data_IF_531523093402
#
_entry.id   IF_531523093402
#
_cell.length_a   1.000
_cell.length_b   1.000
_cell.length_c   1.000
_cell.angle_alpha   90.00
_cell.angle_beta   90.00
_cell.angle_gamma   90.00
#
_symmetry.space_group_name_H-M   'P 1'
#
loop_
_entity.id
_entity.type
_entity.pdbx_description
1 polymer ?
#
# COMPACT_ATOMS: atom_id res chain seq x y z
N UNK A 1 7.92 -14.86 3.08
CA UNK A 1 8.05 -14.96 1.76
C UNK A 1 9.64 -14.27 1.45
N UNK A 2 10.37 -14.76 0.18
CA UNK A 2 11.30 -14.23 -0.02
C UNK A 2 11.47 -13.52 -1.09
N UNK A 3 11.98 -12.46 -1.46
CA UNK A 3 12.31 -10.98 -2.30
C UNK A 3 13.36 -11.51 -2.66
N UNK A 4 13.39 -11.31 -4.01
CA UNK A 4 15.13 -10.99 -4.50
C UNK A 4 15.75 -10.04 -3.61
N UNK A 5 16.98 -10.18 -3.66
CA UNK A 5 18.39 -10.00 -2.65
C UNK A 5 18.12 -8.24 -2.38
N UNK A 6 18.58 -7.39 -3.70
CA UNK A 6 18.04 -6.18 -3.89
C UNK A 6 17.04 -5.37 -2.58
N UNK A 7 15.59 -6.02 -3.39
CA UNK A 7 14.54 -5.88 -2.45
C UNK A 7 14.70 -6.01 -1.64
N UNK A 8 14.77 -6.86 -0.65
CA UNK A 8 15.16 -7.86 1.22
C UNK A 8 16.06 -6.61 1.45
N UNK A 9 17.12 -6.16 0.92
CA UNK A 9 17.87 -5.40 1.36
C UNK A 9 17.15 -3.66 1.76
N UNK A 10 16.62 -3.68 0.44
CA UNK A 10 15.81 -2.30 0.48
C UNK A 10 14.70 -2.03 1.44
N UNK A 11 14.01 -3.10 1.52
CA UNK A 11 13.52 -2.96 2.65
C UNK A 11 13.83 -3.52 4.22
N UNK A 12 14.82 -3.54 4.12
CA UNK A 12 15.90 -4.22 5.59
C UNK A 12 15.88 -2.75 6.31
N UNK A 13 16.08 -1.75 5.49
CA UNK A 13 16.15 0.10 5.80
C UNK A 13 15.02 0.35 6.80
N UNK A 14 13.76 -0.23 6.46
CA UNK A 14 12.84 0.41 7.17
C UNK A 14 11.86 -0.86 8.10
N UNK A 15 12.89 -2.13 8.72
CA UNK A 15 12.17 -2.80 9.51
C UNK A 15 11.17 -4.00 8.06
N UNK A 16 11.64 -4.38 7.42
CA UNK A 16 11.44 -5.63 6.63
C UNK A 16 10.11 -5.55 5.94
N UNK A 17 9.25 -4.58 5.76
CA UNK A 17 7.95 -4.56 5.72
C UNK A 17 6.56 -4.45 6.75
N UNK A 18 7.42 -4.24 7.91
CA UNK A 18 6.73 -4.13 9.26
C UNK A 18 6.39 -2.77 9.87
N UNK A 19 7.25 -1.61 8.82
CA UNK A 19 7.08 -0.17 8.90
C UNK A 19 5.85 -0.02 9.11
N UNK A 20 4.81 0.67 10.20
CA UNK A 20 3.69 1.45 9.65
C UNK A 20 3.45 3.14 9.12
N UNK A 21 3.45 2.94 7.92
CA UNK A 21 2.86 3.97 7.10
C UNK A 21 1.90 5.11 7.30
N UNK A 22 2.32 5.83 7.73
CA UNK A 22 1.33 7.64 7.81
C UNK A 22 0.14 7.65 7.25
N UNK A 23 -1.13 7.55 8.05
CA UNK A 23 -2.30 7.72 7.30
C UNK A 23 -2.28 8.84 6.31
N UNK A 24 -1.21 9.92 6.22
CA UNK A 24 -1.35 11.23 5.53
C UNK A 24 -0.01 10.92 4.86
N UNK A 25 0.41 11.40 3.65
CA UNK A 25 1.38 11.93 3.37
C UNK A 25 2.54 12.78 4.06
N UNK A 26 4.14 12.24 4.33
CA UNK A 26 4.64 13.61 4.73
C UNK A 26 6.23 13.45 3.79
N UNK A 27 7.38 13.89 4.36
CA UNK A 27 8.79 13.64 3.76
C UNK A 27 9.23 11.96 3.46
N UNK A 28 9.84 11.41 2.69
CA UNK A 28 10.32 10.28 1.97
C UNK A 28 10.83 9.85 3.27
N UNK A 29 10.70 9.00 3.65
CA UNK A 29 11.19 8.21 5.14
C UNK A 29 12.30 7.87 4.99
N UNK A 30 13.29 7.71 3.68
CA UNK A 30 14.26 7.40 3.43
C UNK A 30 14.70 7.54 2.79
N UNK A 31 16.08 8.87 2.05
CA UNK A 31 16.54 9.26 0.89
C UNK A 31 17.52 7.99 0.58
N UNK A 32 17.95 7.19 1.49
CA UNK A 32 19.29 6.02 0.87
C UNK A 32 18.44 4.94 0.37
N UNK A 33 17.29 4.62 0.92
CA UNK A 33 16.03 3.76 -0.05
C UNK A 33 15.84 4.65 -0.97
N UNK A 34 15.26 5.55 -1.09
CA UNK A 34 15.10 6.51 -2.36
C UNK A 34 16.04 6.44 -3.71
N UNK A 35 17.45 6.75 -3.58
CA UNK A 35 17.99 6.33 -4.36
C UNK A 35 18.54 5.26 -4.88
N UNK A 36 18.45 3.99 -4.08
CA UNK A 36 18.42 2.91 -4.07
C UNK A 36 17.70 2.02 -4.80
N UNK A 37 16.50 2.56 -4.72
CA UNK A 37 14.86 2.27 -5.68
C UNK A 37 15.15 2.82 -7.00
N UNK A 38 15.51 3.99 -7.13
CA UNK A 38 15.70 4.90 -8.62
C UNK A 38 16.89 4.47 -9.02
N UNK A 39 18.03 4.32 -8.53
CA UNK A 39 19.20 3.51 -8.78
C UNK A 39 18.91 1.75 -9.58
N UNK A 40 18.11 1.31 -9.41
CA UNK A 40 17.64 -0.03 -9.52
C UNK A 40 16.90 0.17 -11.09
N UNK A 41 17.78 -0.80 -11.76
CA UNK A 41 16.44 -1.21 -13.03
C UNK A 41 15.14 -2.03 -12.83
N UNK A 42 14.26 -1.94 -13.69
CA UNK A 42 13.01 -2.55 -13.37
C UNK A 42 13.15 -3.81 -13.58
N UNK A 43 13.69 -4.46 -14.93
CA UNK A 43 14.07 -5.14 -15.38
C UNK A 43 15.27 -6.08 -15.04
N UNK A 44 15.72 -5.88 -14.00
CA UNK A 44 16.32 -6.79 -13.26
C UNK A 44 16.26 -7.22 -11.81
N UNK A 45 15.74 -5.75 -11.35
CA UNK A 45 14.73 -6.22 -9.69
C UNK A 45 13.66 -6.94 -10.29
N UNK A 46 12.70 -7.04 -11.20
CA UNK A 46 11.43 -7.45 -11.16
C UNK A 46 10.89 -7.94 -12.64
N UNK A 47 12.23 -8.51 -13.08
CA UNK A 47 11.88 -9.26 -14.35
C UNK A 47 10.75 -10.39 -14.48
N UNK A 48 11.18 -11.03 -13.17
CA UNK A 48 9.70 -12.03 -13.59
C UNK A 48 8.47 -11.57 -12.70
N UNK A 49 8.50 -10.58 -12.20
CA UNK A 49 6.65 -10.20 -11.40
C UNK A 49 5.93 -9.84 -12.61
N UNK A 50 4.89 -10.14 -11.64
CA UNK A 50 3.23 -10.28 -12.13
C UNK A 50 3.20 -8.57 -12.37
N UNK A 51 3.44 -7.75 -11.75
CA UNK A 51 2.88 -6.30 -12.11
C UNK A 51 4.48 -5.45 -11.66
N UNK A 52 5.73 -5.48 -12.41
CA UNK A 52 6.96 -4.59 -12.39
C UNK A 52 6.55 -3.25 -11.62
N UNK A 53 5.94 -2.37 -12.26
CA UNK A 53 5.79 -1.11 -12.42
C UNK A 53 4.24 -0.88 -10.93
N UNK A 54 3.62 -1.54 -10.33
CA UNK A 54 3.39 -1.75 -9.26
C UNK A 54 4.32 -2.22 -8.07
N UNK A 55 4.89 -2.93 -8.40
CA UNK A 55 5.96 -3.36 -7.35
C UNK A 55 7.04 -2.47 -6.64
N UNK A 56 7.58 -1.30 -7.85
CA UNK A 56 7.88 -0.35 -7.75
C UNK A 56 7.22 0.62 -7.12
N UNK A 57 6.11 0.61 -7.40
CA UNK A 57 5.49 1.89 -6.84
C UNK A 57 5.13 1.48 -5.34
N UNK A 58 5.11 0.22 -4.88
CA UNK A 58 4.70 -0.17 -3.76
C UNK A 58 6.23 -0.13 -2.70
N UNK A 59 7.65 -0.17 -3.12
CA UNK A 59 8.52 0.11 -2.65
C UNK A 59 8.53 1.43 -2.53
N UNK A 60 8.59 2.60 -3.45
CA UNK A 60 8.33 4.01 -3.09
C UNK A 60 7.58 4.40 -2.07
N UNK A 61 6.07 4.11 -1.75
CA UNK A 61 5.03 4.01 -1.15
C UNK A 61 5.25 3.69 0.20
N UNK A 62 6.00 2.46 0.63
CA UNK A 62 6.28 2.06 1.48
C UNK A 62 7.80 2.79 2.80
N UNK A 63 8.68 3.46 1.80
CA UNK A 63 9.05 4.90 2.22
C UNK A 63 8.74 5.91 2.32
N UNK A 64 6.83 6.09 2.09
CA UNK A 64 6.41 7.49 1.89
C UNK A 64 7.21 8.59 0.80
N UNK A 65 8.31 7.96 -0.12
CA UNK A 65 8.25 8.78 -1.57
C UNK A 65 7.30 8.66 -2.42
N UNK A 66 6.54 9.52 -2.04
CA UNK A 66 4.77 9.52 -2.62
C UNK A 66 4.86 10.18 -4.18
N UNK A 67 6.30 11.25 -4.39
CA UNK A 67 6.00 11.53 -5.70
C UNK A 67 6.21 11.19 -6.51
N UNK A 68 7.70 9.87 -6.20
CA UNK A 68 8.10 9.13 -7.08
C UNK A 68 7.04 7.70 -7.30
N UNK A 69 6.34 7.45 -6.34
CA UNK A 69 4.95 6.06 -6.44
C UNK A 69 4.24 6.86 -7.02
N UNK A 70 3.90 8.15 -6.89
CA UNK A 70 2.74 9.33 -7.98
C UNK A 70 3.04 8.97 -9.52
N UNK A 71 4.38 9.14 -9.98
CA UNK A 71 5.34 9.13 -10.76
C UNK A 71 4.48 7.69 -11.95
N UNK A 72 5.66 7.06 -11.46
CA UNK A 72 4.74 5.48 -11.69
C UNK A 72 3.61 4.96 -11.78
N UNK A 73 3.29 5.21 -10.72
CA UNK A 73 1.48 4.50 -10.80
C UNK A 73 0.51 5.35 -11.86
N UNK A 74 1.05 6.71 -11.69
CA UNK A 74 0.31 6.99 -13.14
C UNK A 74 0.26 6.77 -14.66
N UNK A 75 1.76 6.26 -14.50
CA UNK A 75 2.21 5.64 -15.81
C UNK A 75 1.70 4.80 -16.80
N UNK A 76 1.48 3.69 -14.73
CA UNK A 76 0.74 1.87 -15.16
C UNK A 76 -0.93 2.12 -15.37
N UNK A 77 -1.76 1.85 -16.65
CA UNK A 77 -2.79 1.74 -16.90
C UNK A 77 -3.16 0.29 -16.06
N UNK A 78 -2.85 -0.60 -15.38
CA UNK A 78 -3.17 -1.75 -15.36
C UNK A 78 -4.39 -1.28 -14.04
N UNK A 79 -5.04 -2.81 -13.56
CA UNK A 79 -5.70 -2.73 -12.39
C UNK A 79 -4.81 -2.56 -10.86
N UNK A 80 -3.58 -3.21 -11.18
CA UNK A 80 -2.29 -2.59 -9.34
C UNK A 80 -1.99 -1.49 -10.02
N UNK A 81 -1.66 -0.81 -11.24
CA UNK A 81 -1.77 0.33 -10.92
C UNK A 81 -2.07 1.41 -10.45
N UNK A 82 -3.66 1.22 -11.35
CA UNK A 82 -4.59 2.16 -10.74
C UNK A 82 -5.02 2.02 -9.09
N UNK A 83 -4.80 1.00 -8.34
CA UNK A 83 -4.67 0.15 -6.99
C UNK A 83 -3.47 0.93 -6.41
N UNK A 84 -2.93 1.14 -6.55
CA UNK A 84 -1.55 2.38 -5.74
C UNK A 84 -1.82 3.55 -6.15
N UNK A 85 -2.51 3.88 -7.43
CA UNK A 85 -2.45 5.68 -7.46
C UNK A 85 -3.69 6.10 -6.39
N UNK A 86 -4.44 4.84 -5.82
CA UNK A 86 -5.53 5.07 -5.00
C UNK A 86 -5.45 5.34 -3.75
N UNK A 87 -4.17 4.25 -3.38
CA UNK A 87 -3.31 4.60 -2.36
C UNK A 87 -2.73 6.29 -1.95
N UNK A 88 -2.26 6.29 -3.04
CA UNK A 88 -1.38 7.66 -2.99
C UNK A 88 -1.96 8.86 -3.14
N UNK A 89 -3.38 8.92 -3.87
CA UNK A 89 -4.23 9.96 -3.53
C UNK A 89 -4.97 9.86 -2.14
N UNK A 90 -5.41 8.62 -1.33
CA UNK A 90 -5.64 8.35 -0.07
C UNK A 90 -4.50 8.97 1.12
N UNK A 91 -3.38 8.89 0.62
CA UNK A 91 -2.09 9.40 1.78
C UNK A 91 -2.28 11.00 1.45
N UNK A 92 -2.52 11.48 0.35
CA UNK A 92 -2.74 13.16 0.26
C UNK A 92 -3.63 13.88 0.52
N UNK A 93 -4.30 13.15 1.75
CA UNK A 93 -5.67 13.18 1.91
C UNK A 93 -7.09 13.63 0.43
N UNK A 94 -7.17 13.49 -0.48
CA UNK A 94 -7.77 13.41 -1.25
C UNK A 94 -9.01 12.11 -1.56
N UNK A 95 -9.97 12.43 -0.71
CA UNK A 95 -10.94 10.87 -1.11
C UNK A 95 -11.59 10.82 -2.29
N UNK A 96 -11.65 11.80 -2.67
CA UNK A 96 -12.26 11.86 -4.18
C UNK A 96 -11.61 11.13 -5.62
N UNK A 97 -10.25 11.52 -5.44
CA UNK A 97 -9.36 10.87 -6.76
C UNK A 97 -9.41 9.45 -6.15
N UNK A 98 -8.71 9.27 -4.83
CA UNK A 98 -8.87 7.49 -4.61
C UNK A 98 -9.92 6.82 -5.11
N UNK A 99 -11.11 7.75 -4.23
CA UNK A 99 -12.51 6.57 -5.18
C UNK A 99 -12.63 6.70 -6.54
N UNK A 100 -12.26 7.86 -7.20
CA UNK A 100 -11.78 7.89 -8.90
C UNK A 100 -10.97 6.28 -9.06
N UNK A 101 -9.69 6.38 -8.88
CA UNK A 101 -8.84 5.14 -9.22
C UNK A 101 -9.28 4.00 -8.29
N UNK A 102 -10.00 3.90 -7.26
CA UNK A 102 -10.55 2.43 -6.75
C UNK A 102 -11.66 1.85 -7.84
N UNK A 103 -12.50 2.80 -8.17
CA UNK A 103 -14.06 2.71 -9.31
C UNK A 103 -12.93 1.95 -10.40
N UNK A 104 -11.61 1.87 -10.63
CA UNK A 104 -11.37 1.37 -12.26
C UNK A 104 -10.41 0.06 -11.39
N UNK A 105 -9.79 -0.28 -10.16
CA UNK A 105 -9.35 -1.15 -9.88
C UNK A 105 -10.96 -2.43 -10.20
N UNK A 106 -12.20 -1.82 -9.52
CA UNK A 106 -13.18 -3.09 -9.77
C UNK A 106 -13.20 -3.58 -8.32
N UNK A 107 -12.78 -5.22 -8.73
CA UNK A 107 -12.68 -6.09 -7.93
C UNK A 107 -11.40 -6.66 -8.44
N UNK A 108 -10.45 -6.92 -6.80
CA UNK A 108 -9.24 -7.49 -6.82
C UNK A 108 -9.10 -8.49 -6.07
N UNK A 109 -8.17 -9.61 -6.57
CA UNK A 109 -7.78 -10.95 -5.79
C UNK A 109 -7.42 -10.61 -4.18
N UNK A 110 -6.81 -9.65 -3.93
CA UNK A 110 -6.55 -9.71 -2.61
C UNK A 110 -7.41 -9.28 -1.27
N UNK A 111 -8.35 -8.73 -2.02
CA UNK A 111 -9.39 -8.25 -1.30
C UNK A 111 -10.07 -9.26 -0.38
N UNK A 112 -10.04 -10.96 -0.49
CA UNK A 112 -10.38 -11.79 0.75
C UNK A 112 -9.93 -11.57 1.65
N UNK A 113 -8.08 -11.93 1.65
CA UNK A 113 -7.37 -11.77 2.35
C UNK A 113 -7.23 -10.52 3.20
N UNK A 114 -7.21 -9.00 2.97
CA UNK A 114 -7.30 -8.01 3.21
C UNK A 114 -8.39 -7.77 4.14
N UNK A 115 -9.59 -8.04 3.66
CA UNK A 115 -11.24 -8.71 4.83
C UNK A 115 -10.53 -9.12 6.12
N UNK A 116 -9.52 -10.54 5.69
CA UNK A 116 -9.46 -11.53 6.87
C UNK A 116 -8.23 -10.49 7.67
N UNK A 117 -7.50 -9.95 7.21
CA UNK A 117 -6.97 -8.96 7.93
C UNK A 117 -6.78 -8.15 8.58
N UNK A 118 -7.99 -7.40 7.66
CA UNK A 118 -8.46 -6.29 8.90
C UNK A 118 -9.50 -6.44 10.18
N UNK A 119 -10.58 -7.76 9.75
CA UNK A 119 -10.92 -8.39 10.66
C UNK A 119 -10.22 -8.52 12.19
N UNK A 120 -8.90 -9.35 11.93
CA UNK A 120 -7.73 -9.92 12.81
C UNK A 120 -7.90 -8.68 13.45
N UNK A 121 -7.46 -7.59 12.28
CA UNK A 121 -6.97 -5.93 13.50
C UNK A 121 -8.28 -5.45 14.19
N UNK A 122 -9.38 -5.32 13.86
CA UNK A 122 -10.72 -5.46 14.39
C UNK A 122 -11.03 -5.86 15.79
N UNK A 123 -10.65 -6.87 15.76
CA UNK A 123 -10.91 -8.06 17.09
C UNK A 123 -9.47 -7.49 17.88
N UNK A 124 -8.58 -7.35 17.91
CA UNK A 124 -7.37 -6.75 18.57
C UNK A 124 -8.04 -5.86 18.97
N UNK A 125 -8.46 -4.73 18.05
CA UNK A 125 -8.70 -3.53 19.04
C UNK A 125 -10.29 -3.05 18.87
N UNK A 126 -11.08 -3.23 19.46
CA UNK A 126 -12.65 -2.96 19.54
C UNK A 126 -13.33 -1.96 19.26
N UNK A 127 -12.57 -0.92 20.01
CA UNK A 127 -12.29 0.44 20.17
C UNK A 127 -12.20 1.18 18.56
N UNK A 128 -11.53 0.55 17.71
CA UNK A 128 -11.04 1.37 16.51
C UNK A 128 -12.18 1.34 15.35
N UNK A 129 -13.72 0.96 15.48
CA UNK A 129 -14.79 0.46 15.08
C UNK A 129 -13.96 0.93 13.69
N UNK A 130 -13.68 -0.30 12.88
CA UNK A 130 -13.25 0.13 11.15
C UNK A 130 -14.64 -0.32 10.40
N UNK A 131 -15.89 -0.50 11.08
CA UNK A 131 -17.03 -1.06 10.65
C UNK A 131 -16.74 -1.69 9.16
N UNK A 132 -16.25 -2.65 9.43
CA UNK A 132 -15.91 -3.91 7.96
C UNK A 132 -17.37 -4.92 7.65
N UNK A 133 -17.90 -4.41 6.68
CA UNK A 133 -18.93 -5.65 6.01
C UNK A 133 -18.18 -6.87 5.39
N UNK A 134 -19.34 -7.28 4.72
CA UNK A 134 -19.00 -8.82 4.54
C UNK A 134 -18.07 -9.39 3.25
N UNK A 135 -17.93 -8.19 2.61
CA UNK A 135 -16.71 -7.72 1.91
C UNK A 135 -15.91 -6.45 1.94
N UNK A 136 -14.59 -6.95 1.79
CA UNK A 136 -13.44 -5.73 1.71
C UNK A 136 -14.49 -4.56 0.58
N UNK A 137 -14.56 -3.40 1.09
CA UNK A 137 -15.07 -2.36 0.69
C UNK A 137 -13.77 -0.93 0.54
N UNK A 138 -13.23 -0.76 -0.14
CA UNK A 138 -12.06 0.59 -0.40
C UNK A 138 -12.58 1.94 -0.18
N UNK A 139 -14.21 1.87 -0.41
CA UNK A 139 -14.58 3.29 -0.80
C UNK A 139 -14.71 3.22 1.54
N UNK A 140 -15.20 2.43 1.62
CA UNK A 140 -15.25 2.58 3.29
C UNK A 140 -13.81 2.55 4.13
N UNK A 141 -13.10 1.76 3.15
CA UNK A 141 -11.43 2.40 4.05
C UNK A 141 -10.86 3.75 3.91
N UNK A 142 -11.39 3.81 2.60
CA UNK A 142 -11.00 5.60 2.27
C UNK A 142 -12.11 6.32 3.77
N UNK A 143 -13.07 6.26 4.00
CA UNK A 143 -13.53 7.36 5.18
C UNK A 143 -12.73 6.69 6.75
N UNK A 144 -12.31 5.69 6.96
CA UNK A 144 -11.99 5.21 7.81
C UNK A 144 -10.39 5.78 8.04
N UNK A 145 -9.97 5.65 7.44
CA UNK A 145 -8.51 6.65 7.00
C UNK A 145 -8.93 8.05 7.59
N UNK A 146 -10.19 8.72 6.90
CA UNK A 146 -10.27 10.20 6.80
C UNK A 146 -10.82 10.10 8.57
N UNK A 147 -11.49 9.76 8.86
CA UNK A 147 -11.77 9.04 10.52
C UNK A 147 -10.69 9.55 11.07
N UNK A 148 -9.87 8.72 11.21
CA UNK A 148 -8.28 8.44 12.03
C UNK A 148 -7.37 9.69 11.77
N UNK A 149 -7.13 10.01 11.12
CA UNK A 149 -6.12 11.40 10.46
C UNK A 149 -7.41 12.32 11.22
N UNK A 150 -8.18 12.63 12.01
CA UNK A 150 -8.38 13.78 12.76
C UNK A 150 -8.53 13.39 13.99
N UNK A 151 -7.95 12.20 14.51
CA UNK A 151 -7.52 11.71 15.97
C UNK A 151 -6.52 11.02 16.15
N UNK A 152 -4.90 12.21 15.47
CA UNK A 152 -4.14 11.00 16.28
C UNK A 152 -3.55 10.82 17.34
N UNK A 153 -2.80 10.16 17.44
CA UNK A 153 -2.72 9.28 18.38
C UNK A 153 -3.99 8.15 18.94
N UNK A 154 -5.26 8.13 18.43
CA UNK A 154 -6.06 7.18 18.30
C UNK A 154 -5.79 5.49 18.15
N UNK A 155 -6.55 4.98 19.08
CA UNK A 155 -6.58 3.25 18.54
C UNK A 155 -7.27 3.05 17.35
N UNK A 156 -7.80 4.12 16.84
CA UNK A 156 -8.46 4.46 15.07
C UNK A 156 -7.29 4.44 13.93
N UNK A 157 -6.42 5.45 14.75
CA UNK A 157 -5.62 5.22 13.38
C UNK A 157 -4.14 4.54 13.41
N UNK A 158 -4.12 3.59 14.64
CA UNK A 158 -3.04 2.62 14.83
C UNK A 158 -3.70 1.76 13.91
N UNK A 159 -4.81 1.29 14.33
CA UNK A 159 -5.80 -0.09 13.59
C UNK A 159 -6.13 0.32 12.15
N UNK A 160 -6.19 1.84 11.53
CA UNK A 160 -6.02 1.77 10.45
C UNK A 160 -4.78 2.29 9.07
N UNK A 161 -3.71 2.51 10.44
CA UNK A 161 -2.42 1.99 9.52
C UNK A 161 -1.91 0.60 9.72
N UNK A 162 -2.15 -0.08 10.57
CA UNK A 162 -1.85 -1.48 10.55
C UNK A 162 -2.47 -2.42 9.39
N UNK A 163 -3.93 -1.69 9.18
CA UNK A 163 -4.46 -2.26 7.79
C UNK A 163 -4.08 -2.06 6.57
N UNK A 164 -4.29 -0.63 6.85
CA UNK A 164 -3.19 -0.01 5.65
C UNK A 164 -1.74 -0.95 5.08
N UNK A 165 -1.29 -1.63 6.53
CA UNK A 165 0.35 -2.03 6.04
C UNK A 165 -0.28 -3.62 5.87
N UNK A 166 -0.90 -4.39 5.96
CA UNK A 166 -1.65 -5.56 5.32
C UNK A 166 -1.81 -5.46 4.40
N UNK A 167 -2.77 -3.90 3.64
CA UNK A 167 -2.92 -4.10 2.51
C UNK A 167 -1.99 -3.96 1.27
N UNK A 168 -0.59 -3.07 1.71
CA UNK A 168 0.42 -2.72 1.09
C UNK A 168 1.14 -3.90 1.25
N UNK A 169 1.46 -4.79 1.84
CA UNK A 169 1.96 -6.31 2.15
C UNK A 169 1.41 -6.45 0.71
N UNK A 170 -0.04 -7.23 0.94
CA UNK A 170 -0.84 -7.57 0.04
C UNK A 170 -0.43 -7.61 -1.57
N UNK A 171 -0.71 -6.23 -1.46
CA UNK A 171 -0.84 -6.07 -2.94
C UNK A 171 0.85 -5.77 -3.11
N UNK A 172 1.80 -5.67 -2.25
CA UNK A 172 3.37 -5.80 -2.89
C UNK A 172 3.53 -7.23 -3.62
N UNK A 173 2.93 -7.97 -2.78
CA UNK A 173 3.42 -9.35 -2.56
C UNK A 173 2.78 -9.76 -3.77
N UNK A 174 1.46 -9.67 -4.48
CA UNK A 174 0.61 -9.84 -5.30
C UNK A 174 1.45 -9.46 -6.97
N UNK A 175 1.82 -8.08 -6.91
CA UNK A 175 3.00 -7.52 -8.06
C UNK A 175 4.03 -7.95 -8.24
N UNK A 176 4.92 -8.25 -6.77
CA UNK A 176 5.94 -8.50 -7.18
C UNK A 176 6.56 -10.20 -7.33
N UNK A 177 5.33 -11.17 -6.80
CA UNK A 177 5.56 -12.90 -7.46
C UNK A 177 5.34 -12.64 -9.11
N UNK A 178 6.00 -14.03 -8.99
CA UNK A 178 5.96 -14.74 -10.77
C UNK A 178 4.88 -15.18 -11.26
N UNK A 179 4.19 -14.19 -12.54
CA UNK A 179 3.29 -14.70 -13.11
C UNK A 179 3.23 -16.11 -13.01
N UNK A 180 2.12 -17.09 -12.37
CA UNK A 180 2.19 -18.16 -12.78
C UNK A 180 1.53 -18.13 -14.32
N UNK A 181 2.29 -18.78 -15.29
CA UNK A 181 1.73 -19.77 -16.55
C UNK A 181 0.44 -20.18 -16.18
#
# INVERSE_FOLDING_TARGET
MTYGATVAEILALANNGARLMPLAGGVCYSEEARRRIGDSKLEDVFASARAPQGALTGQYLYFSCRDEAHEVAQSDGSAEGSYWHAIVHRQEPDPGNSSYWFRRVGKHAIFPALLEGARAVEAASPSAKLDLSGVWDPFAFIEVCERARRQPGSEMEAAAMEVQRIEWQLLFDYCARRSRD
#
